data_IF_900707167302
#
_entry.id   IF_900707167302
#
_cell.length_a   1.000
_cell.length_b   1.000
_cell.length_c   1.000
_cell.angle_alpha   90.00
_cell.angle_beta   90.00
_cell.angle_gamma   90.00
#
_symmetry.space_group_name_H-M   'P 1'
#
loop_
_entity.id
_entity.type
_entity.pdbx_description
1 polymer ?
#
# COMPACT_ATOMS: atom_id res chain seq x y z
N UNK A 1 10.51 -5.46 11.19
CA UNK A 1 10.76 -5.64 12.79
C UNK A 1 9.13 -5.21 13.33
N UNK A 2 8.86 -4.53 13.32
CA UNK A 2 7.16 -4.13 14.31
C UNK A 2 6.01 -4.49 13.40
N UNK A 3 6.05 -4.92 12.37
CA UNK A 3 4.34 -6.07 11.75
C UNK A 3 4.95 -7.16 12.90
N UNK A 4 6.13 -7.99 12.62
CA UNK A 4 6.54 -9.04 13.28
C UNK A 4 6.31 -9.51 14.91
N UNK A 5 6.34 -7.83 15.22
CA UNK A 5 6.06 -7.54 16.86
C UNK A 5 4.63 -7.25 16.76
N UNK A 6 3.98 -7.16 16.22
CA UNK A 6 2.52 -7.07 16.59
C UNK A 6 2.25 -5.32 16.62
N UNK A 7 3.19 -4.57 16.31
CA UNK A 7 3.12 -3.20 16.80
C UNK A 7 2.61 -2.70 15.71
N UNK A 8 1.06 -3.01 14.96
CA UNK A 8 0.77 -2.46 13.96
C UNK A 8 0.69 -0.82 13.80
N UNK A 9 0.30 -0.18 14.61
CA UNK A 9 0.17 1.17 14.72
C UNK A 9 1.42 1.92 14.65
N UNK A 10 2.68 1.60 15.36
CA UNK A 10 4.04 2.00 15.22
C UNK A 10 4.53 1.71 13.76
N UNK A 11 4.05 0.30 13.43
CA UNK A 11 4.73 0.83 12.01
C UNK A 11 3.76 1.04 10.54
N UNK A 12 2.48 1.82 10.91
CA UNK A 12 1.61 2.46 10.10
C UNK A 12 2.11 4.17 10.44
N UNK A 13 2.72 4.65 11.77
CA UNK A 13 3.26 5.82 11.90
C UNK A 13 4.59 5.69 11.20
N UNK A 14 5.42 4.83 11.53
CA UNK A 14 6.83 4.95 10.85
C UNK A 14 6.58 5.02 9.25
N UNK A 15 5.90 4.18 8.59
CA UNK A 15 5.08 4.54 6.94
C UNK A 15 5.29 5.45 6.64
N UNK A 16 4.77 6.44 7.79
CA UNK A 16 3.42 7.39 7.23
C UNK A 16 5.07 8.60 7.36
N UNK A 17 5.61 8.69 8.55
CA UNK A 17 7.21 9.29 8.49
C UNK A 17 7.46 8.94 7.17
N UNK A 18 8.14 8.17 7.04
CA UNK A 18 8.91 7.74 5.83
C UNK A 18 8.68 8.43 4.29
N UNK A 19 7.22 8.36 4.51
CA UNK A 19 6.77 9.23 3.08
C UNK A 19 6.46 10.34 3.21
N UNK A 20 6.23 11.32 4.50
CA UNK A 20 6.63 12.72 4.27
C UNK A 20 7.97 13.29 4.29
N UNK A 21 8.53 12.53 4.47
CA UNK A 21 10.21 12.52 4.75
C UNK A 21 10.91 12.41 2.91
N UNK A 22 9.81 11.89 2.70
CA UNK A 22 10.27 11.22 0.71
C UNK A 22 11.45 10.20 1.03
N UNK A 23 11.72 9.41 2.03
CA UNK A 23 12.56 8.22 1.96
C UNK A 23 11.67 7.34 1.79
N UNK A 24 10.52 7.03 1.36
CA UNK A 24 9.64 6.17 0.78
C UNK A 24 8.17 6.58 -0.01
N UNK A 25 8.48 6.30 -1.22
CA UNK A 25 7.79 7.22 -2.99
C UNK A 25 7.77 5.79 -3.63
N UNK A 26 6.11 5.37 -2.95
CA UNK A 26 5.36 4.39 -3.27
C UNK A 26 4.35 5.23 -4.31
N UNK A 27 3.84 6.07 -4.49
CA UNK A 27 2.74 7.05 -4.69
C UNK A 27 3.44 7.57 -6.37
N UNK A 28 2.72 6.78 -7.28
CA UNK A 28 3.66 7.27 -8.95
C UNK A 28 2.61 8.98 -9.38
N UNK A 29 3.56 9.50 -9.61
CA UNK A 29 2.77 10.83 -10.28
C UNK A 29 1.30 10.64 -10.67
N UNK A 30 0.85 9.68 -11.47
CA UNK A 30 -0.21 9.09 -12.15
C UNK A 30 -1.55 8.71 -10.57
N UNK A 31 -0.40 8.86 -9.61
CA UNK A 31 -2.00 8.44 -8.52
C UNK A 31 -2.00 6.63 -8.38
N UNK A 32 -1.16 5.99 -8.64
CA UNK A 32 -0.89 4.59 -8.97
C UNK A 32 -0.26 4.69 -7.50
N UNK A 33 -0.77 3.72 -6.51
CA UNK A 33 -0.02 3.09 -5.27
C UNK A 33 0.96 2.01 -5.97
N UNK A 34 2.49 2.62 -5.69
CA UNK A 34 3.16 0.55 -6.36
C UNK A 34 3.44 0.33 -5.34
N UNK A 35 3.25 -0.96 -5.16
CA UNK A 35 3.67 -2.08 -4.37
C UNK A 35 4.62 -3.19 -5.01
N UNK A 36 4.98 -3.12 -6.02
CA UNK A 36 6.06 -3.84 -6.79
C UNK A 36 7.03 -3.85 -5.75
N UNK A 37 7.78 -5.25 -5.26
CA UNK A 37 9.19 -5.56 -4.93
C UNK A 37 9.14 -4.99 -3.68
N UNK A 38 7.90 -4.89 -3.04
CA UNK A 38 7.65 -4.66 -1.33
C UNK A 38 7.62 -6.04 -0.59
N UNK A 39 8.18 -6.41 0.26
CA UNK A 39 7.75 -7.14 1.47
C UNK A 39 6.11 -7.34 1.55
N UNK A 40 5.67 -8.74 1.65
CA UNK A 40 4.14 -8.98 1.63
C UNK A 40 3.34 -7.82 2.81
N UNK A 41 3.97 -8.16 4.08
CA UNK A 41 3.66 -7.39 4.95
C UNK A 41 3.85 -5.85 4.89
N UNK A 42 4.70 -5.45 4.04
CA UNK A 42 4.79 -4.17 4.13
C UNK A 42 3.54 -3.72 2.55
N UNK A 43 2.93 -4.24 1.71
CA UNK A 43 2.47 -4.11 0.53
C UNK A 43 0.73 -4.11 1.66
N UNK A 44 0.89 -4.83 2.05
CA UNK A 44 -0.81 -5.07 2.93
C UNK A 44 -0.56 -3.67 3.92
N UNK A 45 0.38 -3.59 4.32
CA UNK A 45 0.27 -1.89 5.19
C UNK A 45 0.23 -0.57 4.07
N UNK A 46 0.99 -0.59 2.81
CA UNK A 46 0.81 0.50 2.79
C UNK A 46 -0.83 0.43 2.15
N UNK A 47 -1.32 -0.55 1.54
CA UNK A 47 -3.02 -1.04 0.82
C UNK A 47 -4.00 -0.20 2.22
N UNK A 48 -4.06 -0.73 2.94
CA UNK A 48 -4.18 -0.43 4.28
C UNK A 48 -4.63 0.98 4.93
N UNK A 49 -3.18 1.50 4.56
CA UNK A 49 -3.02 3.20 4.91
C UNK A 49 -3.57 3.86 4.04
N UNK A 50 -3.46 3.15 2.18
CA UNK A 50 -3.93 4.68 0.93
C UNK A 50 -5.84 4.01 1.48
N UNK A 51 -6.34 2.83 1.55
CA UNK A 51 -7.76 3.06 2.14
C UNK A 51 -7.93 3.71 2.99
N UNK A 52 -7.50 3.65 4.26
CA UNK A 52 -7.92 4.59 5.66
C UNK A 52 -7.89 6.38 4.97
N UNK A 53 -6.64 6.66 4.02
CA UNK A 53 -6.37 7.79 3.73
C UNK A 53 -7.50 8.32 2.97
N UNK A 54 -8.12 7.09 1.51
CA UNK A 54 -9.15 7.40 0.90
C UNK A 54 -10.75 7.74 1.69
N UNK A 55 -10.94 7.06 2.79
CA UNK A 55 -12.06 6.64 3.74
C UNK A 55 -12.02 8.51 4.54
N UNK A 56 -11.35 8.71 4.83
CA UNK A 56 -10.85 10.08 6.04
C UNK A 56 -10.94 11.14 5.25
N UNK A 57 -10.33 11.33 4.21
CA UNK A 57 -9.23 12.43 3.48
C UNK A 57 -8.12 13.09 3.82
N UNK A 58 -7.17 12.03 4.26
CA UNK A 58 -6.37 12.50 4.85
C UNK A 58 -4.91 12.72 3.89
N UNK A 59 -4.03 12.80 4.68
CA UNK A 59 -2.67 13.78 3.89
C UNK A 59 -2.66 13.14 2.65
N UNK A 60 -2.59 11.75 2.45
CA UNK A 60 -2.45 11.32 1.11
C UNK A 60 -3.93 11.42 0.33
N UNK A 61 -4.76 11.85 0.93
CA UNK A 61 -6.48 12.18 0.13
C UNK A 61 -6.41 12.99 -0.60
N UNK A 62 -5.00 13.93 -0.96
CA UNK A 62 -4.91 14.42 -2.02
C UNK A 62 -4.10 13.38 -3.41
N UNK A 63 -3.69 12.41 -3.16
CA UNK A 63 -3.09 11.86 -4.06
C UNK A 63 -4.56 10.51 -4.17
N UNK A 64 -5.44 10.26 -3.58
CA UNK A 64 -6.26 9.59 -3.65
C UNK A 64 -7.58 10.38 -4.50
N UNK A 65 -7.27 11.80 -4.00
CA UNK A 65 -8.47 12.95 -5.00
C UNK A 65 -8.54 12.98 -5.88
N UNK A 66 -6.66 12.94 -6.41
CA UNK A 66 -6.22 13.34 -7.65
C UNK A 66 -6.70 11.47 -8.92
N UNK A 67 -6.11 10.86 -8.41
CA UNK A 67 -6.78 9.27 -8.82
C UNK A 67 -8.65 9.64 -9.35
N UNK A 68 -9.30 10.83 -8.59
CA UNK A 68 -10.54 11.10 -8.86
C UNK A 68 -11.73 10.35 -8.36
N UNK A 69 -12.91 10.09 -8.34
CA UNK A 69 -14.15 9.70 -8.09
C UNK A 69 -13.83 8.26 -8.17
N UNK A 70 -13.02 7.77 -8.92
CA UNK A 70 -12.71 6.29 -9.79
C UNK A 70 -12.23 5.17 -8.77
N UNK A 71 -11.84 5.32 -7.64
CA UNK A 71 -10.70 4.33 -6.94
C UNK A 71 -9.85 4.31 -6.59
N UNK A 72 -8.86 3.15 -5.87
CA UNK A 72 -8.00 3.26 -5.58
C UNK A 72 -6.72 1.99 -6.25
N UNK A 73 -5.94 2.80 -7.31
CA UNK A 73 -5.34 1.61 -7.89
C UNK A 73 -4.12 1.32 -7.75
N UNK A 74 -3.39 -0.19 -7.21
CA UNK A 74 -2.83 -0.67 -6.64
C UNK A 74 -1.97 -1.82 -7.73
N UNK A 75 -0.62 -1.26 -8.23
CA UNK A 75 0.37 -1.85 -8.85
C UNK A 75 1.24 -2.86 -7.73
N UNK A 76 0.48 -4.35 -8.27
CA UNK A 76 1.21 -5.78 -7.12
C UNK A 76 2.13 -6.22 -8.31
N UNK A 77 2.64 -5.72 -9.36
CA UNK A 77 3.83 -6.25 -10.00
C UNK A 77 2.92 -7.59 -11.01
N UNK A 78 4.06 -7.92 -11.69
CA UNK A 78 3.60 -8.53 -12.86
C UNK A 78 4.04 -10.13 -12.86
N UNK A 79 4.48 -10.55 -11.17
CA UNK A 79 4.51 -12.04 -10.90
C UNK A 79 5.59 -12.81 -11.40
N UNK A 80 7.15 -12.37 -12.13
CA UNK A 80 8.41 -13.13 -12.59
C UNK A 80 8.98 -13.00 -11.84
N UNK A 81 9.37 -12.62 -10.46
CA UNK A 81 9.74 -13.07 -9.88
C UNK A 81 9.08 -13.97 -8.02
N UNK A 82 8.29 -14.31 -8.36
CA UNK A 82 7.34 -15.47 -7.19
C UNK A 82 7.60 -16.70 -8.15
N UNK A 83 8.10 -17.94 -6.69
CA UNK A 83 8.36 -19.15 -7.38
C UNK A 83 6.89 -19.66 -7.52
N UNK A 84 6.75 -20.07 -8.91
CA UNK A 84 5.38 -20.88 -9.75
C UNK A 84 5.00 -19.81 -10.38
N UNK A 85 5.03 -18.46 -10.47
CA UNK A 85 4.54 -17.73 -11.44
C UNK A 85 3.22 -16.70 -10.90
N UNK A 86 3.13 -17.59 -9.58
CA UNK A 86 1.71 -16.92 -9.07
C UNK A 86 1.58 -15.59 -8.45
N UNK A 87 0.85 -14.53 -8.45
CA UNK A 87 1.22 -13.59 -8.07
C UNK A 87 0.87 -13.21 -6.65
N UNK A 88 1.71 -13.71 -5.90
CA UNK A 88 1.35 -13.78 -4.07
C UNK A 88 0.57 -12.57 -3.66
N UNK A 89 1.50 -11.51 -4.01
CA UNK A 89 1.21 -10.04 -3.72
C UNK A 89 -0.04 -9.90 -4.19
N UNK A 90 -0.72 -10.05 -5.22
CA UNK A 90 -2.05 -10.21 -6.14
C UNK A 90 -3.12 -10.74 -5.38
N UNK A 91 -2.69 -11.65 -4.76
CA UNK A 91 -3.64 -12.64 -3.88
C UNK A 91 -4.21 -12.61 -2.73
N UNK A 92 -2.66 -12.18 -2.39
CA UNK A 92 -2.67 -11.63 -0.78
C UNK A 92 -3.22 -9.99 -0.58
N UNK A 93 -3.49 -8.98 -1.15
CA UNK A 93 -3.99 -7.90 -1.19
C UNK A 93 -5.83 -8.09 -2.09
N UNK A 94 -6.05 -9.28 -2.47
CA UNK A 94 -7.04 -8.91 -2.38
C UNK A 94 -7.56 -9.73 -1.20
N UNK A 95 -7.45 -11.16 -0.63
CA UNK A 95 -7.78 -11.51 0.42
C UNK A 95 -7.69 -10.61 1.67
N UNK A 96 -6.61 -9.32 1.88
CA UNK A 96 -6.86 -8.54 2.61
C UNK A 96 -7.86 -7.72 2.38
N UNK A 97 -8.39 -7.00 1.09
CA UNK A 97 -9.28 -6.39 1.09
C UNK A 97 -10.61 -6.43 0.84
N UNK A 98 -11.11 -8.27 0.84
CA UNK A 98 -12.41 -8.71 1.34
C UNK A 98 -12.32 -8.96 2.67
N UNK A 99 -11.54 -9.00 3.82
CA UNK A 99 -11.70 -8.51 5.21
C UNK A 99 -11.83 -7.38 5.71
N UNK A 100 -11.58 -6.19 5.48
CA UNK A 100 -12.08 -4.90 5.41
C UNK A 100 -13.37 -4.77 5.69
#
# INVERSE_FOLDING_TARGET
ALLAAGKEALALQAYVEAQEEGELRLWQPSGELDLHGLPLEAARLAARQALLAAATGGPHGGAVAAAGADGLTLITGRGHHSDGGEAVMRQAVLDMLQAE
#
